data_IF_320818169594
#
_entry.id   IF_320818169594
#
_cell.length_a   1.000
_cell.length_b   1.000
_cell.length_c   1.000
_cell.angle_alpha   90.00
_cell.angle_beta   90.00
_cell.angle_gamma   90.00
#
_symmetry.space_group_name_H-M   'P 1'
#
loop_
_entity.id
_entity.type
_entity.pdbx_description
1 polymer ?
#
# COMPACT_ATOMS: atom_id res chain seq x y z
N UNK A 1 0.87 -7.49 -0.30
CA UNK A 1 -0.08 -7.10 -0.51
C UNK A 1 -0.60 -6.47 -1.72
N UNK A 2 -0.39 -5.15 -0.98
CA UNK A 2 -1.60 -4.03 -2.46
C UNK A 2 -0.64 -4.13 -4.34
N UNK A 3 0.45 -5.00 -4.11
CA UNK A 3 1.15 -5.30 -4.94
C UNK A 3 1.05 -6.39 -5.71
N UNK A 4 0.31 -7.29 -4.63
CA UNK A 4 -0.31 -8.94 -5.25
C UNK A 4 -1.42 -8.86 -5.74
N UNK A 5 -2.23 -7.64 -5.75
CA UNK A 5 -3.06 -7.41 -5.64
C UNK A 5 -3.45 -6.96 -6.90
N UNK A 6 -2.51 -5.74 -7.60
CA UNK A 6 -2.03 -4.77 -8.59
C UNK A 6 -2.09 -5.14 -9.57
N UNK A 7 -0.75 -6.40 -9.12
CA UNK A 7 -0.12 -7.35 -10.53
C UNK A 7 0.06 -8.92 -10.23
N UNK A 8 -1.43 -9.19 -9.57
CA UNK A 8 -2.01 -10.87 -9.70
C UNK A 8 -0.65 -11.63 -9.29
N UNK A 9 0.23 -11.18 -8.51
CA UNK A 9 1.63 -11.82 -8.39
C UNK A 9 0.92 -12.96 -7.15
N UNK A 10 1.66 -14.33 -7.47
CA UNK A 10 1.65 -16.00 -6.94
C UNK A 10 2.83 -15.75 -5.75
N UNK A 11 2.41 -16.40 -5.04
CA UNK A 11 1.12 -17.20 -4.21
C UNK A 11 0.21 -16.07 -4.13
N UNK A 12 0.61 -14.78 -3.58
CA UNK A 12 -0.22 -14.34 -2.52
C UNK A 12 -1.89 -13.53 -3.84
N UNK A 13 -1.50 -13.25 -4.80
CA UNK A 13 -2.81 -12.86 -5.21
C UNK A 13 -4.21 -13.27 -5.06
N UNK A 14 -4.36 -13.79 -4.57
CA UNK A 14 -6.12 -14.49 -3.90
C UNK A 14 -6.31 -13.98 -2.35
N UNK A 15 -4.90 -14.16 -1.81
CA UNK A 15 -5.52 -13.70 -0.56
C UNK A 15 -5.54 -11.97 -0.43
N UNK A 16 -4.90 -11.52 -1.26
CA UNK A 16 -5.18 -9.59 -1.38
C UNK A 16 -6.13 -9.50 -2.40
N UNK A 17 -6.62 -9.99 -3.29
CA UNK A 17 -8.13 -9.74 -3.60
C UNK A 17 -9.08 -9.92 -2.70
N UNK A 18 -8.91 -11.00 -2.03
CA UNK A 18 -9.97 -11.04 -0.56
C UNK A 18 -10.04 -9.88 0.02
N UNK A 19 -9.04 -9.59 0.19
CA UNK A 19 -8.84 -8.12 1.44
C UNK A 19 -9.72 -7.30 0.78
N UNK A 20 -8.79 -6.45 -0.28
CA UNK A 20 -9.74 -5.77 -1.14
C UNK A 20 -11.08 -5.80 -1.65
N UNK A 21 -11.80 -6.97 -2.03
CA UNK A 21 -12.60 -7.29 -2.01
C UNK A 21 -13.49 -6.69 -0.56
N UNK A 22 -13.61 -7.26 0.36
CA UNK A 22 -13.50 -6.71 2.20
C UNK A 22 -13.99 -5.36 2.62
N UNK A 23 -13.05 -4.71 1.51
CA UNK A 23 -12.67 -3.59 1.60
C UNK A 23 -13.44 -2.43 0.94
N UNK A 24 -13.87 -3.09 -0.70
CA UNK A 24 -14.56 -2.51 -1.13
C UNK A 24 -16.36 -2.17 -0.87
N UNK A 25 -16.31 -3.61 -0.54
CA UNK A 25 -18.31 -3.97 0.63
C UNK A 25 -18.16 -3.30 1.84
N UNK A 26 -17.12 -2.32 2.32
CA UNK A 26 -17.00 -1.49 3.31
C UNK A 26 -16.93 -2.23 4.91
N UNK A 27 -16.65 -4.00 4.58
CA UNK A 27 -16.23 -4.61 6.26
C UNK A 27 -15.20 -3.93 6.23
N UNK A 28 -13.99 -4.09 6.07
CA UNK A 28 -12.91 -3.30 6.48
C UNK A 28 -12.35 -2.08 5.82
N UNK A 29 -11.79 -1.61 6.70
CA UNK A 29 -10.68 -0.10 6.15
C UNK A 29 -9.17 -0.78 6.02
N UNK A 30 -8.74 -0.34 4.95
CA UNK A 30 -7.07 -0.48 4.62
C UNK A 30 -6.74 0.41 4.30
N UNK A 31 -5.31 0.90 5.25
CA UNK A 31 -4.73 1.84 5.05
C UNK A 31 -3.04 1.86 4.27
N UNK A 32 -2.95 2.44 3.83
CA UNK A 32 -1.39 2.43 3.07
C UNK A 32 -0.61 3.48 3.24
N UNK A 33 0.52 3.95 3.63
CA UNK A 33 1.77 5.26 3.95
C UNK A 33 1.95 5.70 2.49
N UNK A 34 2.09 6.68 2.50
CA UNK A 34 2.35 7.50 1.39
C UNK A 34 3.66 6.72 0.88
N UNK A 35 4.34 6.30 1.65
CA UNK A 35 5.45 5.48 0.86
C UNK A 35 5.48 4.36 0.32
N UNK A 36 3.93 3.61 0.73
CA UNK A 36 3.54 2.12 -0.22
C UNK A 36 3.46 2.78 -1.73
N UNK A 37 2.88 4.04 -1.79
CA UNK A 37 2.23 4.44 -2.80
C UNK A 37 3.51 4.32 -3.83
N UNK A 38 4.38 5.29 -3.57
CA UNK A 38 5.43 5.56 -4.14
C UNK A 38 6.26 4.29 -4.59
N UNK A 39 6.51 3.50 -3.73
CA UNK A 39 7.07 1.87 -4.40
C UNK A 39 6.26 1.46 -5.12
N UNK A 40 4.39 1.43 -4.69
CA UNK A 40 3.69 0.74 -5.76
C UNK A 40 4.04 1.23 -7.34
N UNK A 41 4.47 2.71 -7.26
CA UNK A 41 4.33 3.48 -8.48
C UNK A 41 5.53 3.12 -9.56
N UNK A 42 6.82 2.70 -8.46
CA UNK A 42 8.29 2.67 -9.26
C UNK A 42 7.87 0.90 -9.66
N UNK A 43 7.47 0.44 -8.49
CA UNK A 43 7.58 -1.35 -9.60
C UNK A 43 6.62 -1.46 -10.63
N UNK A 44 5.06 -0.73 -10.87
CA UNK A 44 4.25 -0.39 -11.34
C UNK A 44 4.41 -0.16 -12.88
N UNK A 45 5.07 1.01 -12.96
CA UNK A 45 5.88 1.61 -13.79
C UNK A 45 6.90 0.90 -14.51
N UNK A 46 8.01 -0.17 -13.92
CA UNK A 46 8.63 -0.79 -14.54
C UNK A 46 7.68 -2.19 -15.04
N UNK A 47 7.02 -2.70 -14.76
CA UNK A 47 5.88 -4.01 -15.10
C UNK A 47 4.65 -3.36 -16.36
N UNK A 48 4.01 -2.32 -16.07
CA UNK A 48 3.09 -1.65 -16.79
C UNK A 48 3.17 -0.26 -17.57
N UNK A 49 4.43 0.40 -17.37
CA UNK A 49 4.86 1.82 -17.74
C UNK A 49 3.74 2.59 -17.14
N UNK A 50 3.97 3.95 -17.31
CA UNK A 50 3.79 5.06 -16.79
C UNK A 50 1.97 5.15 -16.56
N UNK A 51 1.81 5.28 -17.87
CA UNK A 51 0.30 5.99 -17.74
C UNK A 51 -0.81 4.57 -17.18
N UNK A 52 -0.68 2.93 -17.52
CA UNK A 52 -1.20 2.05 -16.49
C UNK A 52 -1.09 2.02 -14.98
N UNK A 53 0.31 2.50 -14.54
CA UNK A 53 1.07 2.38 -13.42
C UNK A 53 -0.01 3.57 -12.67
N UNK A 54 -0.40 4.56 -12.87
CA UNK A 54 -1.00 6.09 -12.25
C UNK A 54 -2.19 5.53 -12.73
N UNK A 55 -3.22 4.92 -13.29
CA UNK A 55 -4.33 4.13 -13.59
C UNK A 55 -5.12 3.65 -12.10
N UNK A 56 -3.99 2.47 -12.30
CA UNK A 56 -3.60 1.64 -11.40
C UNK A 56 -4.23 2.04 -9.60
N UNK A 57 -2.82 2.84 -9.80
CA UNK A 57 -2.96 3.53 -8.13
C UNK A 57 -4.02 4.39 -8.00
N UNK A 58 -4.67 5.31 -9.16
CA UNK A 58 -5.67 5.43 -8.34
C UNK A 58 -6.81 5.24 -8.10
N UNK A 59 -7.16 3.76 -8.80
CA UNK A 59 -7.86 2.84 -8.38
C UNK A 59 -7.55 2.60 -7.08
N UNK A 60 -6.45 2.30 -6.66
CA UNK A 60 -6.14 1.33 -5.54
C UNK A 60 -6.47 2.71 -4.42
N UNK A 61 -6.76 4.09 -4.90
CA UNK A 61 -6.66 5.08 -3.80
C UNK A 61 -8.17 5.40 -3.36
N UNK A 62 -9.17 4.96 -4.19
CA UNK A 62 -10.72 4.85 -3.84
C UNK A 62 -10.55 4.09 -2.33
N UNK A 63 -9.96 2.88 -2.93
CA UNK A 63 -10.20 1.46 -1.96
C UNK A 63 -9.88 1.84 -0.42
N UNK A 64 -8.49 3.07 -0.24
CA UNK A 64 -7.10 2.72 0.52
C UNK A 64 -7.32 4.01 1.20
N UNK A 65 -7.24 4.51 2.45
CA UNK A 65 -6.29 5.57 3.31
C UNK A 65 -5.43 5.91 3.00
N UNK A 66 -4.95 6.75 3.44
CA UNK A 66 -3.47 7.27 2.80
C UNK A 66 -3.18 7.91 4.47
N UNK A 67 -2.02 6.77 5.11
CA UNK A 67 -1.42 7.31 6.24
C UNK A 67 -0.10 8.32 6.15
N UNK A 68 -0.33 9.43 6.49
CA UNK A 68 0.85 10.38 6.20
C UNK A 68 1.77 10.17 7.01
N UNK A 69 3.21 9.98 6.98
CA UNK A 69 4.06 10.06 7.49
C UNK A 69 5.10 11.24 7.60
N UNK A 70 4.78 11.92 8.86
CA UNK A 70 5.41 12.92 9.14
C UNK A 70 6.99 13.44 10.07
N UNK A 71 7.35 14.34 10.60
CA UNK A 71 8.61 14.86 11.44
C UNK A 71 7.97 13.73 12.96
N UNK A 72 7.20 13.83 13.24
CA UNK A 72 6.63 12.76 14.88
C UNK A 72 6.63 11.88 14.51
N UNK A 73 6.10 11.03 13.38
CA UNK A 73 5.79 9.81 12.97
C UNK A 73 7.77 8.99 12.69
N UNK A 74 7.95 9.91 12.19
CA UNK A 74 9.55 9.16 11.76
C UNK A 74 10.50 9.50 13.57
N UNK A 75 9.98 10.63 14.42
CA UNK A 75 10.83 10.91 15.83
C UNK A 75 10.74 9.47 16.72
N UNK A 76 8.96 9.21 16.43
CA UNK A 76 8.41 8.02 17.48
C UNK A 76 9.01 6.51 16.78
N UNK A 77 9.02 6.32 15.67
CA UNK A 77 9.96 5.24 14.92
C UNK A 77 10.99 5.12 15.35
N UNK A 78 12.17 6.32 15.32
CA UNK A 78 13.72 6.14 16.01
C UNK A 78 13.97 5.75 17.44
N UNK A 79 12.89 6.54 18.23
CA UNK A 79 12.68 6.09 19.42
C UNK A 79 11.69 4.86 20.02
N UNK A 80 11.78 3.94 18.87
CA UNK A 80 10.85 2.58 19.25
C UNK A 80 11.77 1.53 18.95
N UNK A 81 11.34 0.16 19.81
CA UNK A 81 12.20 -0.68 19.67
C UNK A 81 11.71 -1.60 18.65
N UNK A 82 10.72 -1.51 17.94
CA UNK A 82 10.38 -1.95 16.78
C UNK A 82 11.29 -2.59 15.74
N UNK A 83 11.20 -3.99 14.96
CA UNK A 83 12.32 -4.12 14.79
C UNK A 83 12.21 -3.80 12.73
N UNK A 84 11.18 -4.05 13.01
CA UNK A 84 10.67 -3.45 11.59
C UNK A 84 10.52 -1.75 11.29
N UNK A 85 11.19 -0.39 10.63
CA UNK A 85 11.05 0.69 11.01
C UNK A 85 10.06 1.36 10.08
N UNK A 86 8.98 0.19 9.05
CA UNK A 86 7.90 0.79 8.37
C UNK A 86 6.78 0.54 9.35
N UNK A 87 6.76 -0.01 10.28
CA UNK A 87 5.70 -0.68 11.17
C UNK A 87 5.41 0.61 12.42
N UNK A 88 6.90 1.22 12.60
CA UNK A 88 7.48 2.08 13.61
C UNK A 88 6.53 3.38 12.84
N UNK A 89 6.80 3.69 11.86
CA UNK A 89 6.14 4.97 10.98
C UNK A 89 5.36 5.05 10.48
N UNK A 90 4.38 3.86 10.68
CA UNK A 90 2.80 3.68 10.19
C UNK A 90 1.56 4.73 11.47
#
# INVERSE_FOLDING_TARGET
>A
MALDHLADRQPFAEYAHRIFALAEVGEIRVCLSSLSFSNLYYILRKLKGHSDALALLSKLKLLVSISSVGELEIQSALASSFKDFEDAIR
#
